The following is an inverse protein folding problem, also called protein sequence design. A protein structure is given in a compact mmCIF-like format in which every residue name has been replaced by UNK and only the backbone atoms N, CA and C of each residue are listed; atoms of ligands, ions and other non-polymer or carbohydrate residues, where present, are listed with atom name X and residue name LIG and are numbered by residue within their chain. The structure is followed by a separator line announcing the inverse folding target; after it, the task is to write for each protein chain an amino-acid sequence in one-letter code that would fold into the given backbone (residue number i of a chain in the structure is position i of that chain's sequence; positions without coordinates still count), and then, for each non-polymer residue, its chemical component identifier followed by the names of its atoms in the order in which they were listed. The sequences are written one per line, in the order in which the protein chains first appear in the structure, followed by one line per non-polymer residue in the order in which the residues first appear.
data_IF_225842537162
#
_entry.id   IF_225842537162
#
_cell.length_a   1.000
_cell.length_b   1.000
_cell.length_c   1.000
_cell.angle_alpha   90.00
_cell.angle_beta   90.00
_cell.angle_gamma   90.00
#
_symmetry.space_group_name_H-M   'P 1'
#
loop_
_entity.id
_entity.type
_entity.pdbx_description
1 polymer ?
#
# COMPACT_ATOMS: atom_id res chain seq x y z
N UNK A 1 -0.29 -12.88 10.44
CA UNK A 1 -1.14 -11.84 9.89
C UNK A 1 -1.24 -10.71 10.46
N UNK A 2 -1.87 -9.33 9.52
CA UNK A 2 -2.43 -8.58 10.17
C UNK A 2 -3.55 -8.55 9.43
N UNK A 3 -4.80 -7.32 10.59
CA UNK A 3 -5.62 -6.86 9.76
C UNK A 3 -5.82 -5.48 10.35
N UNK A 4 -6.34 -4.75 9.78
CA UNK A 4 -6.16 -2.82 9.63
C UNK A 4 -7.46 -2.81 9.15
N UNK A 5 -8.30 -1.43 9.68
CA UNK A 5 -9.42 -0.75 9.07
C UNK A 5 -9.98 0.33 9.83
N UNK A 6 -10.02 1.63 9.36
CA UNK A 6 -10.96 2.59 10.04
C UNK A 6 -12.12 3.14 8.88
N UNK A 7 -13.17 3.77 9.75
CA UNK A 7 -13.70 4.73 9.22
C UNK A 7 -13.94 6.00 10.10
N UNK A 8 -14.08 7.05 9.12
CA UNK A 8 -14.10 8.37 9.64
C UNK A 8 -15.74 8.98 9.63
N UNK A 9 -16.42 9.25 10.88
CA UNK A 9 -17.73 10.06 10.92
C UNK A 9 -17.69 11.25 11.28
N UNK A 10 -18.88 12.45 10.76
CA UNK A 10 -18.64 13.83 10.86
C UNK A 10 -18.21 15.02 10.01
N UNK A 11 -17.85 16.24 10.44
CA UNK A 11 -18.26 17.23 10.08
C UNK A 11 -16.75 17.50 9.31
N UNK A 12 -15.60 16.53 10.03
CA UNK A 12 -13.98 16.61 9.77
C UNK A 12 -13.88 15.39 9.64
N UNK A 13 -13.68 14.84 8.35
CA UNK A 13 -13.05 13.78 8.26
C UNK A 13 -11.69 13.04 7.82
N UNK A 14 -11.41 12.24 7.90
CA UNK A 14 -9.45 11.69 7.36
C UNK A 14 -9.67 11.09 6.54
N UNK A 15 -8.52 11.77 5.07
CA UNK A 15 -8.38 11.38 4.17
C UNK A 15 -7.28 10.05 4.33
N UNK A 16 -7.65 8.79 4.32
CA UNK A 16 -6.90 7.62 4.26
C UNK A 16 -6.35 7.51 3.08
N UNK A 17 -5.12 7.08 2.72
CA UNK A 17 -4.31 6.70 1.08
C UNK A 17 -3.69 5.64 1.64
N UNK A 18 -3.74 4.81 0.65
CA UNK A 18 -3.42 3.40 0.99
C UNK A 18 -2.18 3.45 -0.04
N UNK A 19 -1.06 2.60 0.47
CA UNK A 19 -0.27 1.89 -0.73
C UNK A 19 1.19 1.84 -0.10
N UNK A 20 2.19 1.25 -0.89
CA UNK A 20 3.27 1.71 -0.46
C UNK A 20 3.81 0.54 1.40
N UNK A 21 4.87 1.06 1.71
CA UNK A 21 5.49 0.11 3.23
C UNK A 21 5.98 1.23 4.22
N UNK A 22 6.19 0.47 5.34
CA UNK A 22 6.39 1.25 5.92
C UNK A 22 7.71 1.51 6.00
N UNK A 23 8.49 2.89 7.00
CA UNK A 23 9.48 3.63 6.45
C UNK A 23 10.18 3.42 5.22
N UNK A 24 9.60 3.81 4.38
CA UNK A 24 10.10 3.46 2.84
C UNK A 24 11.12 4.97 2.55
N UNK A 25 11.78 4.62 2.01
CA UNK A 25 13.30 5.56 1.74
C UNK A 25 13.35 6.08 0.59
N UNK A 26 11.89 6.05 -0.30
CA UNK A 26 12.04 6.16 -1.74
C UNK A 26 10.53 5.93 -2.23
N UNK A 27 10.14 6.92 -1.15
CA UNK A 27 8.29 6.44 -1.85
C UNK A 27 7.92 7.42 -3.38
N UNK A 28 6.63 6.09 -3.60
CA UNK A 28 6.66 7.36 -4.87
C UNK A 28 4.68 7.49 -4.44
N UNK A 29 4.38 8.78 -5.03
CA UNK A 29 2.93 9.06 -4.91
C UNK A 29 2.03 8.86 -6.52
N UNK A 30 0.65 8.18 -6.20
CA UNK A 30 0.29 7.83 -7.63
C UNK A 30 -0.71 9.37 -7.77
N UNK A 31 -0.31 10.06 -8.69
CA UNK A 31 -0.95 12.03 -8.83
C UNK A 31 -2.22 11.37 -9.72
N UNK A 32 -2.50 10.06 -10.79
CA UNK A 32 -3.24 9.88 -11.82
C UNK A 32 -4.76 9.49 -10.80
N UNK A 33 -5.07 9.20 -9.33
CA UNK A 33 -6.02 8.99 -8.81
C UNK A 33 -6.13 10.22 -7.67
N UNK A 34 -7.04 10.94 -8.37
CA UNK A 34 -7.76 12.45 -7.51
C UNK A 34 -8.25 12.20 -6.18
N UNK A 35 -7.74 13.16 -5.79
CA UNK A 35 -8.05 13.13 -4.18
C UNK A 35 -9.35 14.02 -3.87
N UNK A 36 -9.81 13.50 -3.36
CA UNK A 36 -11.34 14.79 -2.94
C UNK A 36 -10.90 15.54 -2.30
N UNK A 37 -11.23 16.94 -3.53
CA UNK A 37 -10.96 18.08 -3.20
C UNK A 37 -12.09 18.82 -2.48
N UNK A 38 -13.56 18.18 -2.77
CA UNK A 38 -15.08 18.31 -2.08
C UNK A 38 -14.69 17.84 -0.89
N UNK A 39 -15.24 18.16 0.11
CA UNK A 39 -15.34 17.36 1.41
C UNK A 39 -14.57 18.21 2.81
N UNK A 40 -14.97 17.75 3.86
CA UNK A 40 -14.02 19.18 4.74
C UNK A 40 -13.41 17.80 5.28
N UNK A 41 -12.06 17.58 4.68
CA UNK A 41 -10.58 16.83 5.22
C UNK A 41 -9.71 17.70 6.06
N UNK A 42 -10.34 17.60 7.29
CA UNK A 42 -8.93 18.28 7.90
C UNK A 42 -7.63 17.48 8.26
N UNK A 43 -7.93 16.14 8.07
CA UNK A 43 -6.46 15.77 8.14
C UNK A 43 -6.47 14.23 6.98
N UNK A 44 -5.11 14.06 6.76
CA UNK A 44 -4.09 13.03 5.66
C UNK A 44 -3.54 12.34 6.64
N UNK A 45 -3.83 10.57 6.32
CA UNK A 45 -3.08 9.60 6.93
C UNK A 45 -3.01 8.51 5.98
N UNK A 46 -1.58 8.53 5.77
CA UNK A 46 -0.91 7.48 4.94
C UNK A 46 -1.00 6.00 5.35
N UNK A 47 -1.83 5.25 5.21
CA UNK A 47 -1.85 4.02 5.95
C UNK A 47 -1.15 2.52 4.71
N UNK A 48 0.00 2.72 5.24
CA UNK A 48 1.13 2.11 4.80
C UNK A 48 0.97 0.94 4.85
N UNK A 49 1.87 -0.63 4.04
CA UNK A 49 1.69 -2.03 3.60
C UNK A 49 0.65 -2.49 3.04
N UNK A 50 0.55 -1.57 1.97
CA UNK A 50 0.27 -2.49 0.69
C UNK A 50 0.97 -2.66 -0.19
N UNK A 51 2.15 -3.73 -0.70
CA UNK A 51 3.32 -3.40 -1.30
C UNK A 51 2.83 -3.88 -2.93
N UNK A 52 3.45 -3.47 -3.58
CA UNK A 52 3.22 -3.48 -5.55
C UNK A 52 2.67 -2.21 -5.81
N UNK A 53 2.21 -1.30 -4.80
CA UNK A 53 1.66 -0.29 -5.25
C UNK A 53 2.58 1.06 -4.37
N UNK A 54 2.19 2.17 -5.66
CA UNK A 54 2.68 3.68 -5.31
C UNK A 54 1.94 4.15 -3.38
N UNK A 55 1.84 5.10 -3.32
CA UNK A 55 0.99 5.74 -2.01
C UNK A 55 0.13 6.16 -3.06
N UNK A 56 -1.23 5.94 -2.03
CA UNK A 56 -2.57 7.01 -2.87
C UNK A 56 -3.16 6.01 -4.21
N UNK A 57 -2.94 4.48 -3.76
CA UNK A 57 -3.51 3.54 -5.10
C UNK A 57 -5.19 3.86 -5.03
N UNK A 58 -5.60 3.98 -3.71
CA UNK A 58 -6.76 4.19 -3.02
C UNK A 58 -6.35 5.14 -2.11
N UNK A 59 -8.18 5.82 -2.15
CA UNK A 59 -8.03 7.08 -0.95
C UNK A 59 -9.56 7.04 -0.56
N UNK A 60 -9.66 7.46 0.61
CA UNK A 60 -11.52 7.59 1.10
C UNK A 60 -11.69 7.87 2.64
N UNK A 61 -12.60 8.22 3.48
CA UNK A 61 -12.79 8.00 4.29
C UNK A 61 -12.99 7.10 5.29
N UNK A 62 -12.26 5.94 4.59
CA UNK A 62 -12.35 4.45 5.07
C UNK A 62 -11.59 3.70 4.97
N UNK A 63 -10.94 2.35 5.36
CA UNK A 63 -10.06 1.76 4.70
C UNK A 63 -10.42 0.41 5.30
N UNK A 64 -9.94 -0.84 4.52
CA UNK A 64 -9.68 -1.93 4.86
C UNK A 64 -8.26 -2.40 4.74
N UNK A 65 -7.35 -3.25 5.44
CA UNK A 65 -6.32 -3.94 4.96
C UNK A 65 -5.90 -5.58 5.37
N UNK A 66 -5.51 -6.28 4.72
CA UNK A 66 -5.32 -7.55 5.08
C UNK A 66 -3.53 -7.63 4.93
N UNK A 67 -3.31 -7.97 5.77
CA UNK A 67 -1.53 -8.30 5.24
C UNK A 67 -0.96 -9.75 6.21
N UNK A 68 -0.16 -10.60 4.51
CA UNK A 68 0.31 -12.17 5.87
C UNK A 68 1.14 -11.79 4.97
N UNK A 69 2.49 -12.19 5.59
CA UNK A 69 3.83 -12.57 5.82
C UNK A 69 4.30 -13.53 6.44
N UNK A 70 4.86 -14.02 5.56
CA UNK A 70 5.85 -15.50 5.97
C UNK A 70 7.44 -15.69 6.19
N UNK A 71 7.74 -15.69 7.29
CA UNK A 71 9.68 -15.63 7.35
C UNK A 71 9.95 -16.60 7.78
N UNK A 72 11.37 -16.80 6.63
CA UNK A 72 11.80 -17.66 6.88
C UNK A 72 13.27 -17.00 7.52
N UNK A 73 14.13 -17.44 8.62
CA UNK A 73 15.26 -17.74 9.22
C UNK A 73 16.31 -18.61 8.04
N UNK A 74 16.34 -18.38 7.16
CA UNK A 74 17.21 -19.25 5.87
C UNK A 74 18.60 -19.83 6.40
N UNK A 75 19.61 -19.27 7.53
CA UNK A 75 20.30 -19.39 7.82
C UNK A 75 20.38 -20.68 9.06
N UNK A 76 19.39 -20.40 9.87
CA UNK A 76 19.65 -21.07 11.15
C UNK A 76 19.17 -22.64 11.10
N UNK A 77 18.69 -23.31 9.75
CA UNK A 77 18.59 -23.86 9.29
C UNK A 77 19.82 -24.82 9.17
N UNK A 78 20.83 -24.26 8.25
CA UNK A 78 21.80 -24.77 7.59
C UNK A 78 22.47 -24.72 8.09
N UNK A 79 23.29 -23.48 9.43
CA UNK A 79 24.30 -23.70 9.94
C UNK A 79 23.83 -23.79 11.99
N UNK A 80 24.74 -24.58 12.52
CA UNK A 80 24.40 -24.61 13.51
C UNK A 80 24.64 -23.58 14.70
N UNK A 81 26.31 -22.55 14.34
CA UNK A 81 26.58 -21.28 15.06
C UNK A 81 26.35 -20.37 13.64
N UNK A 82 25.72 -19.36 13.25
CA UNK A 82 25.44 -18.59 12.44
C UNK A 82 26.15 -17.47 13.22
N UNK A 83 26.83 -16.34 12.43
CA UNK A 83 27.38 -14.97 13.16
C UNK A 83 25.83 -14.23 13.38
N UNK A 84 25.98 -13.02 13.83
CA UNK A 84 25.23 -12.35 14.54
C UNK A 84 23.97 -11.66 12.78
N UNK A 85 24.66 -11.37 12.11
CA UNK A 85 24.39 -10.95 10.74
C UNK A 85 23.12 -12.04 9.39
N UNK A 86 23.55 -13.59 10.18
CA UNK A 86 23.22 -14.23 9.09
C UNK A 86 22.29 -14.56 9.69
N UNK A 87 22.24 -15.03 11.12
CA UNK A 87 21.55 -15.15 12.30
C UNK A 87 20.15 -14.70 12.50
N UNK A 88 20.13 -13.23 12.09
CA UNK A 88 19.01 -12.18 11.65
C UNK A 88 18.73 -12.17 10.31
N UNK A 89 19.43 -12.77 9.17
CA UNK A 89 18.36 -12.65 7.67
C UNK A 89 17.38 -13.77 7.63
N UNK A 90 16.26 -13.07 6.80
CA UNK A 90 15.03 -13.71 7.01
C UNK A 90 14.48 -13.59 5.03
N UNK A 91 14.45 -14.69 4.69
CA UNK A 91 13.75 -14.68 3.65
C UNK A 91 12.04 -14.43 3.74
N UNK A 92 11.54 -13.53 3.16
CA UNK A 92 10.35 -13.01 3.49
C UNK A 92 8.92 -13.52 1.98
N UNK A 93 7.99 -14.04 1.71
CA UNK A 93 6.75 -14.02 1.59
C UNK A 93 6.00 -13.46 1.92
N UNK A 94 5.08 -12.25 0.86
CA UNK A 94 3.71 -11.79 1.27
C UNK A 94 3.21 -11.64 0.10
N UNK A 95 2.18 -11.45 0.86
CA UNK A 95 0.13 -11.21 0.44
C UNK A 95 -0.61 -10.21 1.26
N UNK A 96 -0.79 -8.73 0.26
CA UNK A 96 -1.43 -7.95 1.17
C UNK A 96 -2.52 -7.74 0.27
N UNK A 97 -3.58 -7.13 0.67
CA UNK A 97 -4.88 -6.78 0.40
C UNK A 97 -5.47 -5.82 0.83
N UNK A 98 -5.91 -4.51 -0.05
CA UNK A 98 -6.15 -3.51 0.21
C UNK A 98 -7.41 -2.73 -0.16
N UNK A 99 -8.28 -2.18 0.56
CA UNK A 99 -9.26 -1.33 -0.34
C UNK A 99 -9.65 -0.07 0.97
N UNK A 100 -9.92 0.94 0.03
CA UNK A 100 -10.13 2.43 0.74
C UNK A 100 -10.74 3.09 -0.47
N UNK A 101 -12.20 3.64 0.39
CA UNK A 101 -13.62 4.18 -0.21
C UNK A 101 -13.92 5.83 0.43
N UNK A 102 -15.06 6.31 -0.09
CA UNK A 102 -15.68 7.29 0.72
C UNK A 102 -17.29 6.53 0.35
N UNK A 103 -18.30 6.73 1.37
CA UNK A 103 -19.44 6.95 1.45
C UNK A 103 -19.26 5.15 1.94
N UNK A 104 -20.56 4.81 1.99
CA UNK A 104 -21.50 3.63 2.67
C UNK A 104 -20.75 2.25 2.06
N UNK A 105 -20.35 1.95 1.07
CA UNK A 105 -19.30 0.64 0.60
C UNK A 105 -18.44 0.93 -0.08
N UNK A 106 -17.75 0.44 -0.42
CA UNK A 106 -16.57 0.30 -1.26
C UNK A 106 -17.34 0.23 -3.04
N UNK A 107 -18.30 -0.55 -2.65
CA UNK A 107 -18.77 -0.83 -3.88
C UNK A 107 -20.00 0.01 -4.50
N UNK A 108 -20.45 1.39 -3.80
CA UNK A 108 -20.66 2.24 -4.54
C UNK A 108 -19.98 3.37 -5.50
N UNK A 109 -20.78 3.40 -6.52
CA UNK A 109 -20.44 4.20 -7.83
C UNK A 109 -20.56 5.96 -7.94
N UNK A 110 -20.34 6.24 -6.31
CA UNK A 110 -20.72 7.70 -6.14
C UNK A 110 -18.97 7.46 -6.04
N UNK A 111 -18.08 7.30 -5.72
CA UNK A 111 -16.79 7.05 -5.45
C UNK A 111 -16.01 7.75 -6.61
N UNK A 112 -15.52 9.08 -5.81
CA UNK A 112 -15.10 9.96 -6.85
C UNK A 112 -13.67 9.77 -7.45
N UNK A 113 -12.84 8.45 -6.99
CA UNK A 113 -11.82 7.77 -7.42
C UNK A 113 -11.63 7.22 -9.00
N UNK A 114 -12.58 7.75 -9.56
CA UNK A 114 -13.16 7.23 -10.80
C UNK A 114 -13.32 7.92 -11.99
N UNK A 115 -13.31 9.44 -11.53
CA UNK A 115 -13.15 10.40 -12.61
C UNK A 115 -11.85 11.07 -12.86
N UNK A 116 -11.52 11.24 -14.21
CA UNK A 116 -10.14 11.86 -14.50
C UNK A 116 -10.73 12.98 -15.75
N UNK A 117 -10.84 13.97 -15.50
CA UNK A 117 -11.44 14.93 -16.92
C UNK A 117 -9.92 15.37 -17.57
N UNK A 118 -10.19 14.85 -18.76
CA UNK A 118 -8.66 15.65 -19.31
C UNK A 118 -9.51 17.26 -20.63
N UNK A 119 -8.62 17.72 -20.50
CA UNK A 119 -9.23 19.26 -21.04
C UNK A 119 -8.14 19.29 -22.41
N UNK A 120 -8.92 19.61 -23.89
CA UNK A 120 -7.92 20.15 -24.65
C UNK A 120 -8.85 20.93 -25.36
N UNK A 121 -8.25 22.10 -25.03
CA UNK A 121 -9.38 23.44 -25.90
C UNK A 121 -10.38 23.79 -25.38
N UNK A 122 -11.86 23.96 -26.12
CA UNK A 122 -13.24 23.79 -25.50
C UNK A 122 -13.71 22.66 -24.89
N UNK A 123 -13.22 21.35 -25.20
CA UNK A 123 -13.54 20.28 -25.17
C UNK A 123 -12.83 19.77 -23.53
N UNK A 124 -13.89 19.56 -22.66
CA UNK A 124 -13.90 18.66 -21.45
C UNK A 124 -14.16 17.06 -21.71
N UNK A 125 -12.98 16.27 -21.51
CA UNK A 125 -13.51 14.93 -21.41
C UNK A 125 -13.40 14.27 -19.91
N UNK A 126 -14.63 13.63 -19.01
CA UNK A 126 -14.82 13.46 -18.53
C UNK A 126 -14.76 11.70 -17.95
N UNK A 127 -14.10 11.36 -18.09
CA UNK A 127 -13.69 9.18 -18.15
C UNK A 127 -13.94 9.07 -16.98
N UNK A 128 -15.42 8.12 -16.61
CA UNK A 128 -15.37 7.20 -15.34
C UNK A 128 -14.61 6.13 -15.81
N UNK A 129 -13.76 5.71 -15.36
CA UNK A 129 -12.63 4.50 -14.94
C UNK A 129 -13.81 3.67 -13.59
N UNK A 130 -14.60 2.51 -14.00
CA UNK A 130 -14.90 1.42 -12.94
C UNK A 130 -13.68 0.56 -12.75
N UNK A 131 -13.16 1.56 -11.60
CA UNK A 131 -11.78 0.53 -10.86
C UNK A 131 -12.25 -0.54 -9.63
N UNK A 132 -12.07 -1.64 -9.75
CA UNK A 132 -12.27 -2.46 -8.63
C UNK A 132 -11.99 -1.81 -7.33
N UNK A 133 -12.28 -1.52 -6.41
CA UNK A 133 -12.22 -1.25 -5.07
C UNK A 133 -11.13 -1.87 -4.75
N UNK A 134 -10.91 -3.33 -4.56
CA UNK A 134 -9.97 -4.12 -4.02
C UNK A 134 -8.64 -4.05 -5.01
N UNK A 135 -7.37 -4.01 -3.88
CA UNK A 135 -6.24 -4.13 -4.74
C UNK A 135 -5.50 -5.01 -3.57
N UNK A 136 -4.80 -5.88 -4.58
CA UNK A 136 -3.86 -6.90 -4.19
C UNK A 136 -2.18 -6.49 -4.58
N UNK A 137 -1.68 -6.69 -3.54
CA UNK A 137 0.03 -7.02 -3.60
C UNK A 137 0.43 -8.33 -3.49
N UNK A 138 1.26 -8.91 -4.04
CA UNK A 138 2.00 -10.09 -3.51
C UNK A 138 3.75 -9.74 -3.86
N UNK A 139 4.46 -10.64 -3.22
CA UNK A 139 5.84 -10.89 -3.52
C UNK A 139 6.83 -11.34 -2.42
N UNK A 140 8.25 -11.46 -2.69
CA UNK A 140 9.28 -11.61 -1.76
C UNK A 140 9.86 -10.52 -1.54
N UNK A 141 10.89 -11.19 -0.69
CA UNK A 141 12.26 -10.35 0.28
C UNK A 141 12.68 -10.50 1.48
N UNK A 142 13.56 -9.50 1.44
CA UNK A 142 14.78 -9.99 2.55
C UNK A 142 14.69 -8.71 3.70
N UNK A 143 14.80 -9.49 4.83
CA UNK A 143 14.69 -8.27 5.71
C UNK A 143 16.36 -8.93 6.67
N UNK A 144 17.27 -7.89 7.30
CA UNK A 144 18.63 -8.31 7.44
C UNK A 144 18.60 -6.77 8.51
N UNK A 145 19.55 -7.90 9.58
CA UNK A 145 19.95 -6.75 10.17
C UNK A 145 21.38 -6.21 10.36
N UNK A 146 21.58 -4.83 10.30
CA UNK A 146 22.65 -4.35 9.78
C UNK A 146 23.24 -2.72 10.62
N UNK A 147 24.06 -2.73 11.13
CA UNK A 147 24.43 -1.32 12.46
C UNK A 147 23.52 -1.42 13.13
N UNK A 148 22.49 -2.61 13.60
CA UNK A 148 21.43 -2.20 14.69
C UNK A 148 19.99 -2.15 14.63
N UNK A 149 20.02 -1.56 12.79
CA UNK A 149 18.86 -1.67 11.86
C UNK A 149 18.50 -2.67 11.34
N UNK A 150 17.00 -2.79 11.47
CA UNK A 150 16.34 -3.64 10.40
C UNK A 150 16.70 -3.20 9.17
N UNK A 151 16.79 -3.62 7.97
CA UNK A 151 16.67 -3.64 6.49
C UNK A 151 16.03 -4.52 5.76
N UNK A 152 14.86 -3.94 5.33
CA UNK A 152 13.93 -4.53 3.94
C UNK A 152 14.17 -4.20 2.64
N UNK A 153 14.18 -5.48 2.08
CA UNK A 153 14.36 -5.02 0.44
C UNK A 153 13.19 -6.33 0.10
N UNK A 154 12.41 -5.52 -0.84
CA UNK A 154 11.07 -6.06 -1.36
C UNK A 154 10.68 -6.08 -2.46
N UNK A 155 10.86 -7.29 -3.46
CA UNK A 155 10.03 -7.07 -4.93
C UNK A 155 8.37 -7.42 -4.62
N UNK A 156 7.93 -6.42 -5.04
CA UNK A 156 6.23 -6.93 -4.88
C UNK A 156 5.52 -6.32 -6.71
N UNK A 157 4.60 -7.47 -6.61
CA UNK A 157 3.86 -7.00 -7.63
C UNK A 157 2.20 -6.43 -7.01
N UNK A 158 1.84 -5.90 -7.86
CA UNK A 158 0.39 -5.50 -7.63
C UNK A 158 -0.66 -6.17 -8.95
N UNK A 159 -1.66 -6.36 -8.15
CA UNK A 159 -3.04 -6.63 -9.13
C UNK A 159 -3.54 -5.32 -8.93
N UNK A 160 -4.27 -4.51 -9.70
CA UNK A 160 -5.37 -3.88 -9.86
C UNK A 160 -6.31 -4.26 -11.04
N UNK A 161 -7.77 -4.16 -10.46
CA UNK A 161 -8.97 -4.26 -11.73
C UNK A 161 -8.42 -6.06 -12.26
N UNK A 162 -8.41 -6.67 -12.03
CA UNK A 162 -7.68 -7.90 -12.48
C UNK A 162 -6.35 -8.01 -13.20
N UNK A 163 -5.42 -7.20 -13.67
CA UNK A 163 -4.52 -6.63 -14.30
C UNK A 163 -3.07 -6.44 -13.39
N UNK A 164 -2.11 -7.88 -13.33
CA UNK A 164 -0.73 -7.93 -13.31
C UNK A 164 0.12 -6.56 -13.75
N UNK A 165 0.39 -5.62 -12.09
CA UNK A 165 1.44 -4.35 -12.75
C UNK A 165 2.85 -4.85 -12.44
N UNK A 166 3.23 -3.71 -13.15
CA UNK A 166 4.67 -3.68 -12.95
C UNK A 166 5.62 -4.08 -11.83
N UNK A 167 6.21 -4.73 -11.87
CA UNK A 167 6.60 -5.22 -9.96
C UNK A 167 8.06 -4.14 -10.03
N UNK A 168 7.81 -3.26 -8.34
CA UNK A 168 8.37 -2.42 -7.81
C UNK A 168 9.46 -2.77 -6.34
N UNK A 169 10.37 -2.11 -6.62
CA UNK A 169 11.51 -2.54 -5.67
C UNK A 169 11.08 -1.46 -4.13
N UNK A 170 10.67 -1.89 -3.01
CA UNK A 170 10.59 -1.47 -2.18
C UNK A 170 12.22 -1.40 -0.89
N UNK A 171 12.60 -0.40 -0.56
CA UNK A 171 13.36 -0.27 0.50
C UNK A 171 13.06 0.46 1.77
N UNK A 172 13.06 -0.12 3.09
CA UNK A 172 12.50 0.26 4.41
C UNK A 172 13.92 -0.07 5.44
N UNK A 173 13.52 1.27 6.20
CA UNK A 173 14.92 0.71 7.36
C UNK A 173 14.52 1.40 8.57
N UNK A 174 14.19 0.66 10.12
CA UNK A 174 13.88 0.97 10.70
C UNK A 174 14.05 0.22 12.18
N UNK A 175 13.97 0.77 13.48
CA UNK A 175 14.35 0.20 14.39
C UNK A 175 13.66 -0.87 14.63
N UNK A 176 12.45 -0.80 14.72
CA UNK A 176 11.52 -2.10 14.86
C UNK A 176 10.55 -2.27 13.73
N UNK A 177 9.88 -3.59 13.33
CA UNK A 177 9.08 -4.10 12.45
C UNK A 177 8.33 -4.99 12.58
#
# INVERSE_FOLDING_TARGET
MRVAGATTFGREQILFRIGGTDNWIFPSLNENIPQPTEGNFSYRQDISNLRGFPLNIRNGTSFALINNEFRVPIFRYFWKQPSSFFRNFQAVGFFDVGTAWTGPSPFTEESPLNTSTFSNGPVTVKVNYFRDPIVLGYGYGVRMVLFGYFIRLDRAWGIETRIVQEPRWFVSIGTDF
#
